data_IF_787190335541
#
_entry.id   IF_787190335541
#
_cell.length_a   1.000
_cell.length_b   1.000
_cell.length_c   1.000
_cell.angle_alpha   90.00
_cell.angle_beta   90.00
_cell.angle_gamma   90.00
#
_symmetry.space_group_name_H-M   'P 1'
#
loop_
_entity.id
_entity.type
_entity.pdbx_description
1 polymer ?
#
# COMPACT_ATOMS: atom_id res chain seq x y z
N UNK A 1 -17.42 16.37 -17.89
CA UNK A 1 -17.24 16.26 -16.49
C UNK A 1 -16.28 15.06 -16.47
N UNK A 2 -15.06 14.48 -16.58
CA UNK A 2 -14.72 13.43 -16.62
C UNK A 2 -15.60 12.51 -15.51
N UNK A 3 -15.16 11.11 -15.75
CA UNK A 3 -15.80 10.15 -14.83
C UNK A 3 -15.04 9.89 -13.69
N UNK A 4 -15.12 9.94 -12.29
CA UNK A 4 -14.28 9.78 -11.30
C UNK A 4 -13.48 8.30 -11.29
N UNK A 5 -12.42 8.25 -11.03
CA UNK A 5 -11.74 6.88 -10.94
C UNK A 5 -12.38 6.10 -10.12
N UNK A 6 -12.17 4.52 -10.06
CA UNK A 6 -12.65 3.33 -9.54
C UNK A 6 -12.12 4.09 -8.24
N UNK A 7 -13.83 3.97 -6.88
CA UNK A 7 -13.26 3.87 -5.74
C UNK A 7 -12.94 5.24 -5.42
N UNK A 8 -12.65 6.33 -6.18
CA UNK A 8 -13.26 8.02 -5.68
C UNK A 8 -14.60 8.36 -5.74
N UNK A 9 -14.84 8.48 -5.11
CA UNK A 9 -16.47 9.07 -4.79
C UNK A 9 -16.33 11.34 -4.37
N UNK A 10 -17.36 11.64 -4.44
CA UNK A 10 -17.61 12.81 -3.68
C UNK A 10 -17.20 13.01 -2.15
N UNK A 11 -18.44 12.19 -2.03
CA UNK A 11 -18.12 11.88 -0.33
C UNK A 11 -16.54 11.99 0.03
N UNK A 12 -16.08 11.41 -0.65
CA UNK A 12 -14.56 10.83 0.07
C UNK A 12 -13.64 12.30 -0.07
N UNK A 13 -13.78 12.65 -1.87
CA UNK A 13 -12.84 13.54 -1.63
C UNK A 13 -13.10 15.27 -0.32
N UNK A 14 -14.83 15.15 -0.19
CA UNK A 14 -15.14 16.15 0.60
C UNK A 14 -14.31 16.08 1.79
N UNK A 15 -14.95 14.68 2.65
CA UNK A 15 -13.99 14.60 3.86
C UNK A 15 -12.63 14.03 3.90
N UNK A 16 -11.86 14.24 2.75
CA UNK A 16 -10.15 14.34 2.35
C UNK A 16 -9.59 15.26 2.63
N UNK A 17 -10.69 16.46 2.19
CA UNK A 17 -10.66 17.83 2.29
C UNK A 17 -10.28 18.58 3.78
N UNK A 18 -11.73 18.29 4.12
CA UNK A 18 -11.84 18.76 5.40
C UNK A 18 -11.22 18.30 6.83
N UNK A 19 -10.20 17.16 6.54
CA UNK A 19 -9.66 16.96 7.53
C UNK A 19 -7.52 16.70 7.38
N UNK A 20 -7.60 17.68 6.17
CA UNK A 20 -6.37 18.31 6.06
C UNK A 20 -5.44 18.50 7.55
N UNK A 21 -6.18 19.29 8.68
CA UNK A 21 -5.57 19.78 9.15
C UNK A 21 -5.21 18.79 10.22
N UNK A 22 -5.71 17.56 10.55
CA UNK A 22 -5.81 16.68 11.55
C UNK A 22 -4.59 16.26 11.00
N UNK A 23 -4.18 15.38 9.67
CA UNK A 23 -3.31 14.91 9.21
C UNK A 23 -2.25 15.36 9.10
N UNK A 24 -1.98 16.85 8.97
CA UNK A 24 -0.71 17.22 8.93
C UNK A 24 -0.38 17.39 10.73
N UNK A 25 -1.61 17.64 11.45
CA UNK A 25 -1.00 18.10 12.96
C UNK A 25 -0.43 16.25 13.15
N UNK A 26 -1.13 15.17 13.15
CA UNK A 26 -1.16 13.51 13.33
C UNK A 26 0.28 13.43 13.01
N UNK A 27 0.78 13.49 11.93
CA UNK A 27 1.46 13.17 10.38
C UNK A 27 1.25 11.85 10.29
N UNK A 28 0.10 11.85 9.70
CA UNK A 28 -0.70 10.41 9.65
C UNK A 28 -2.24 10.68 9.23
N UNK A 29 -2.42 9.54 8.00
CA UNK A 29 -3.57 8.98 7.86
C UNK A 29 -4.47 8.65 9.04
N UNK A 30 -5.25 9.39 9.14
CA UNK A 30 -6.19 8.19 10.45
C UNK A 30 -6.84 7.42 9.72
N UNK A 31 -6.58 6.60 11.07
CA UNK A 31 -7.49 4.68 10.61
C UNK A 31 -8.73 4.83 9.95
N UNK A 32 -9.47 5.51 10.29
CA UNK A 32 -11.00 5.59 10.09
C UNK A 32 -10.85 5.78 9.04
N UNK A 33 -10.24 6.88 7.95
CA UNK A 33 -10.39 7.43 6.62
C UNK A 33 -9.64 6.48 6.18
N UNK A 34 -8.31 5.97 6.25
CA UNK A 34 -7.69 4.41 5.94
C UNK A 34 -8.24 3.18 6.10
N UNK A 35 -9.77 3.38 6.60
CA UNK A 35 -10.70 2.13 6.60
C UNK A 35 -11.50 2.33 5.94
N UNK A 36 -12.35 3.73 5.32
CA UNK A 36 -12.95 4.25 4.27
C UNK A 36 -12.56 3.84 2.70
N UNK A 37 -10.81 4.37 2.37
CA UNK A 37 -10.25 4.14 1.46
C UNK A 37 -10.54 3.15 1.28
N UNK A 38 -9.57 1.59 2.06
CA UNK A 38 -9.54 0.37 2.15
C UNK A 38 -10.99 -0.07 1.27
N UNK A 39 -11.91 0.29 2.31
CA UNK A 39 -13.68 -0.51 2.27
C UNK A 39 -13.69 -0.06 0.35
N UNK A 40 -13.30 1.25 0.02
CA UNK A 40 -13.19 1.68 -1.61
C UNK A 40 -12.26 0.93 -2.50
N UNK A 41 -11.43 0.07 -1.52
CA UNK A 41 -10.42 -0.94 -2.52
C UNK A 41 -9.39 0.12 -3.06
N UNK A 42 -9.36 1.12 -2.53
CA UNK A 42 -8.07 2.59 -3.56
C UNK A 42 -6.47 1.60 -3.13
N UNK A 43 -6.29 1.23 -1.61
CA UNK A 43 -5.20 0.20 -1.54
C UNK A 43 -4.58 -1.02 -2.52
N UNK A 44 -5.73 -1.65 -2.52
CA UNK A 44 -6.38 -2.64 -3.85
C UNK A 44 -6.22 -2.93 -5.13
N UNK A 45 -5.72 -1.96 -6.24
CA UNK A 45 -5.78 -1.07 -7.39
C UNK A 45 -5.06 -2.08 -7.98
N UNK A 46 -4.12 -2.49 -7.71
CA UNK A 46 -3.05 -3.64 -8.30
C UNK A 46 -3.15 -4.24 -8.32
N UNK A 47 -3.63 -4.92 -6.80
CA UNK A 47 -3.64 -6.83 -6.47
C UNK A 47 -4.24 -6.96 -7.55
N UNK A 48 -3.72 -8.31 -8.27
CA UNK A 48 -4.49 -9.51 -8.68
C UNK A 48 -5.86 -9.52 -8.29
N UNK A 49 -6.77 -9.45 -9.49
CA UNK A 49 -8.03 -10.33 -9.32
C UNK A 49 -8.03 -11.76 -8.27
N UNK A 50 -7.26 -12.37 -8.59
CA UNK A 50 -6.75 -13.88 -8.39
C UNK A 50 -7.12 -14.31 -6.76
N UNK A 51 -6.27 -13.35 -5.76
CA UNK A 51 -6.57 -12.61 -4.35
C UNK A 51 -7.79 -11.54 -3.70
N UNK A 52 -8.30 -11.65 -4.98
CA UNK A 52 -9.26 -10.50 -4.25
C UNK A 52 -8.84 -9.03 -4.91
N UNK A 53 -8.19 -8.51 -5.77
CA UNK A 53 -7.79 -7.21 -5.88
C UNK A 53 -8.42 -6.69 -7.35
N UNK A 54 -8.13 -5.57 -7.40
CA UNK A 54 -8.82 -4.65 -8.49
C UNK A 54 -8.02 -5.23 -9.72
N UNK A 55 -7.02 -5.68 -9.81
CA UNK A 55 -6.15 -5.95 -10.88
C UNK A 55 -6.04 -4.74 -12.21
N UNK A 56 -6.12 -3.58 -11.67
CA UNK A 56 -6.56 -2.47 -12.37
C UNK A 56 -5.02 -1.70 -13.59
N UNK A 57 -5.41 -1.12 -14.36
CA UNK A 57 -4.20 -0.24 -14.74
C UNK A 57 -3.47 0.69 -14.01
N UNK A 58 -2.12 0.47 -14.09
CA UNK A 58 -1.09 1.39 -13.48
C UNK A 58 -1.86 3.11 -14.01
N UNK A 59 -2.38 3.00 -15.20
CA UNK A 59 -2.72 4.68 -15.40
C UNK A 59 -4.23 4.84 -14.84
N UNK A 60 -4.96 3.90 -14.19
CA UNK A 60 -6.36 4.01 -13.72
C UNK A 60 -5.51 4.26 -11.94
N UNK A 61 -4.79 3.64 -11.60
CA UNK A 61 -4.21 4.41 -10.42
C UNK A 61 -3.38 5.81 -10.49
N UNK A 62 -3.14 6.02 -11.63
CA UNK A 62 -2.54 7.80 -11.81
C UNK A 62 -3.87 7.98 -11.50
N UNK A 63 -4.46 7.71 -12.47
CA UNK A 63 -6.01 8.84 -12.09
C UNK A 63 -6.09 8.96 -10.84
N UNK A 64 -6.86 7.84 -10.04
CA UNK A 64 -6.56 7.91 -8.85
C UNK A 64 -6.03 8.62 -7.89
N UNK A 65 -4.55 8.80 -8.12
CA UNK A 65 -3.85 9.33 -6.64
C UNK A 65 -3.77 10.71 -7.34
N UNK A 66 -3.68 11.20 -8.48
CA UNK A 66 -3.69 12.44 -8.99
C UNK A 66 -5.47 13.27 -8.67
N UNK A 67 -6.72 12.57 -8.32
CA UNK A 67 -8.00 13.03 -8.36
C UNK A 67 -7.54 13.49 -6.70
N UNK A 68 -6.81 12.21 -6.19
CA UNK A 68 -6.84 12.20 -4.02
C UNK A 68 -6.45 13.64 -4.30
N UNK A 69 -5.06 13.91 -4.61
CA UNK A 69 -4.14 14.37 -4.49
C UNK A 69 -3.95 16.04 -4.54
N UNK A 70 -5.00 16.07 -5.53
CA UNK A 70 -6.04 17.85 -5.85
C UNK A 70 -6.28 18.49 -4.58
N UNK A 71 -6.68 17.47 -3.38
CA UNK A 71 -7.60 17.52 -2.19
C UNK A 71 -6.85 16.83 -1.06
N UNK A 72 -6.09 16.10 -1.19
CA UNK A 72 -5.05 15.80 -0.03
C UNK A 72 -3.95 14.69 -0.55
N UNK A 73 -2.64 15.55 -0.74
CA UNK A 73 -1.36 14.71 -1.27
C UNK A 73 -1.13 13.57 -0.28
N UNK A 74 -1.17 13.72 0.66
CA UNK A 74 -0.39 12.88 1.99
C UNK A 74 -1.30 11.56 1.87
N UNK A 75 -2.90 11.93 1.92
CA UNK A 75 -3.88 10.50 1.60
C UNK A 75 -3.38 9.89 -0.05
N UNK A 76 -3.10 10.56 -1.02
CA UNK A 76 -2.95 10.01 -2.47
C UNK A 76 -1.48 9.35 -2.41
N UNK A 77 -0.46 10.03 -1.68
CA UNK A 77 0.63 8.93 -1.17
C UNK A 77 0.13 7.67 -0.97
N UNK A 78 -0.40 7.42 0.27
CA UNK A 78 -0.51 6.50 0.79
C UNK A 78 -1.46 5.65 -0.38
N UNK A 79 -1.99 5.53 -0.83
CA UNK A 79 -2.86 4.98 -2.17
C UNK A 79 -1.85 4.34 -3.37
N UNK A 80 -1.33 5.60 -3.34
CA UNK A 80 0.27 4.73 -4.33
C UNK A 80 1.06 3.99 -4.11
N UNK A 81 1.67 4.32 -2.49
CA UNK A 81 2.55 3.39 -2.09
C UNK A 81 1.65 1.81 -1.48
N UNK A 82 0.91 1.94 -1.18
CA UNK A 82 -0.18 0.74 -0.88
C UNK A 82 -0.72 -0.20 -1.98
N UNK A 83 -1.01 0.50 -3.20
CA UNK A 83 -1.40 -0.04 -4.36
C UNK A 83 -0.04 -0.59 -5.35
N UNK A 84 0.79 0.07 -5.69
CA UNK A 84 1.95 -0.80 -5.62
C UNK A 84 2.82 -1.44 -5.15
N UNK A 85 2.59 -1.66 -3.81
CA UNK A 85 3.31 -2.63 -2.86
C UNK A 85 2.01 -4.08 -3.31
N UNK A 86 0.61 -3.85 -3.43
CA UNK A 86 0.12 -4.67 -3.55
C UNK A 86 0.26 -5.25 -5.35
N UNK A 87 0.94 -5.08 -6.76
CA UNK A 87 1.14 -5.62 -7.39
C UNK A 87 2.03 -6.69 -7.12
N UNK A 88 3.32 -6.81 -6.33
CA UNK A 88 4.14 -7.65 -5.57
C UNK A 88 3.37 -9.04 -5.48
N UNK A 89 2.03 -9.22 -5.29
CA UNK A 89 1.51 -10.42 -5.18
C UNK A 89 1.27 -11.48 -6.49
N UNK A 90 1.68 -10.56 -7.32
CA UNK A 90 1.84 -11.62 -8.83
C UNK A 90 3.20 -12.38 -8.74
N UNK A 91 4.31 -12.26 -7.82
CA UNK A 91 5.40 -12.33 -7.40
C UNK A 91 5.60 -13.72 -6.19
N UNK A 92 4.35 -13.52 -5.83
CA UNK A 92 4.58 -14.54 -4.35
C UNK A 92 4.00 -15.97 -5.12
N UNK A 93 3.83 -16.93 -4.41
CA UNK A 93 3.50 -18.43 -4.55
C UNK A 93 2.12 -18.02 -4.16
N UNK A 94 0.86 -18.71 -4.70
CA UNK A 94 -0.27 -18.58 -4.10
C UNK A 94 -0.70 -18.33 -3.00
N UNK A 95 -0.47 -19.85 -1.86
CA UNK A 95 -0.44 -19.53 -0.81
C UNK A 95 -0.24 -18.17 0.10
N UNK A 96 1.28 -17.63 -0.61
CA UNK A 96 1.68 -16.54 0.28
C UNK A 96 0.79 -15.21 -0.06
N UNK A 97 0.71 -15.58 -1.39
CA UNK A 97 0.09 -13.97 -1.84
C UNK A 97 -1.63 -14.16 -0.99
N UNK A 98 -2.18 -15.12 -1.26
CA UNK A 98 -3.23 -15.28 -0.50
C UNK A 98 -3.18 -14.86 1.83
N UNK A 99 -2.35 -15.53 1.72
CA UNK A 99 -1.81 -15.31 3.26
C UNK A 99 -1.54 -13.56 3.11
N UNK A 100 -0.98 -12.47 2.60
CA UNK A 100 -0.47 -11.48 3.03
C UNK A 100 -1.55 -10.61 2.19
N UNK A 101 -1.86 -11.22 1.17
CA UNK A 101 -3.06 -10.24 -0.07
C UNK A 101 -4.87 -11.06 -0.15
N UNK A 102 -5.03 -11.64 1.32
CA UNK A 102 -6.38 -11.98 0.98
C UNK A 102 -7.32 -11.46 1.61
N UNK A 103 -7.01 -11.03 3.13
CA UNK A 103 -7.78 -10.03 3.38
C UNK A 103 -8.55 -8.71 2.78
N UNK A 104 -9.70 -8.55 2.45
CA UNK A 104 -9.90 -7.46 1.56
C UNK A 104 -10.13 -6.09 1.79
N UNK A 105 -10.04 -5.75 3.30
CA UNK A 105 -9.53 -4.30 3.58
C UNK A 105 -7.97 -4.56 4.39
N UNK A 106 -7.08 -4.94 3.90
CA UNK A 106 -5.75 -5.57 4.40
C UNK A 106 -5.34 -4.05 3.72
N UNK A 107 -3.98 -3.58 4.19
CA UNK A 107 -3.38 -2.24 3.82
C UNK A 107 -1.46 -2.57 3.77
N UNK A 108 -1.15 -2.72 2.65
CA UNK A 108 0.18 -2.79 2.61
C UNK A 108 1.54 -1.73 2.25
N UNK A 109 2.59 -1.60 2.76
CA UNK A 109 3.45 -0.44 2.27
C UNK A 109 5.16 -1.19 2.19
N UNK A 110 5.89 -0.68 2.01
CA UNK A 110 6.94 -0.99 2.30
C UNK A 110 8.16 0.38 1.62
N UNK A 111 9.62 0.03 2.50
CA UNK A 111 10.61 0.82 1.67
C UNK A 111 11.43 -0.25 1.19
N UNK A 112 11.73 -0.38 -0.17
CA UNK A 112 11.86 -1.34 -1.27
C UNK A 112 14.10 -1.23 -1.08
N UNK A 113 14.08 0.24 -0.58
CA UNK A 113 15.53 -0.08 -0.62
C UNK A 113 16.43 -1.66 0.10
N UNK A 114 17.54 -1.64 -0.41
CA UNK A 114 17.73 -2.83 -0.07
C UNK A 114 18.57 -2.61 1.13
N UNK A 115 18.68 -2.00 2.42
CA UNK A 115 19.33 -1.95 3.23
C UNK A 115 19.30 -2.80 4.65
N UNK A 116 18.23 -3.60 4.25
CA UNK A 116 18.23 -4.95 5.33
C UNK A 116 19.19 -5.75 5.19
N UNK A 117 19.24 -6.98 5.43
CA UNK A 117 19.96 -8.00 5.77
C UNK A 117 19.04 -8.87 5.92
N UNK A 118 19.05 -9.79 5.10
CA UNK A 118 18.26 -11.19 5.17
C UNK A 118 19.24 -12.25 4.99
N UNK A 119 19.83 -12.67 6.37
CA UNK A 119 20.33 -14.36 6.68
C UNK A 119 19.46 -15.69 6.55
N UNK A 120 20.04 -16.83 5.70
CA UNK A 120 19.32 -18.18 5.76
C UNK A 120 19.47 -18.67 7.21
N UNK A 121 18.56 -18.94 7.84
CA UNK A 121 18.72 -20.19 9.08
C UNK A 121 17.89 -21.29 8.83
N UNK A 122 18.30 -21.98 8.91
CA UNK A 122 17.68 -23.50 8.20
C UNK A 122 16.46 -23.30 6.94
N UNK A 123 15.22 -23.76 7.16
CA UNK A 123 14.31 -23.45 6.30
C UNK A 123 13.78 -21.86 5.84
N UNK A 124 14.49 -21.02 6.99
CA UNK A 124 13.32 -19.43 6.63
C UNK A 124 14.43 -18.92 6.52
N UNK A 125 14.64 -17.19 6.48
CA UNK A 125 15.29 -16.34 6.81
C UNK A 125 15.03 -15.44 7.67
N UNK A 126 15.97 -15.22 8.48
CA UNK A 126 16.14 -14.14 8.75
C UNK A 126 16.55 -12.83 9.02
N UNK A 127 15.19 -11.42 8.74
CA UNK A 127 15.42 -10.76 8.20
C UNK A 127 16.04 -9.53 9.71
N UNK A 128 17.01 -9.08 8.94
CA UNK A 128 17.03 -7.47 10.10
C UNK A 128 17.55 -6.17 9.22
N UNK A 129 17.22 -5.16 10.09
CA UNK A 129 17.46 -3.83 9.33
C UNK A 129 16.35 -2.78 10.44
N UNK A 130 16.81 -1.66 9.42
CA UNK A 130 15.63 0.02 9.87
C UNK A 130 15.64 0.32 8.71
N UNK A 131 14.17 0.31 8.11
CA UNK A 131 13.56 1.18 6.39
C UNK A 131 13.25 2.60 7.08
N UNK A 132 14.30 3.41 7.17
CA UNK A 132 13.25 5.25 6.60
C UNK A 132 12.30 5.08 5.83
N UNK A 133 10.90 5.99 5.99
CA UNK A 133 10.34 6.48 5.23
C UNK A 133 8.88 5.32 4.46
N UNK A 134 8.80 4.58 6.01
CA UNK A 134 8.03 3.43 5.25
C UNK A 134 6.07 4.42 5.54
N UNK A 135 6.03 4.91 4.33
CA UNK A 135 4.81 5.90 3.86
C UNK A 135 3.49 5.10 4.41
N UNK A 136 2.69 5.04 5.62
CA UNK A 136 1.30 5.18 5.83
C UNK A 136 1.50 3.79 6.73
N UNK A 137 2.80 3.46 7.02
CA UNK A 137 3.06 1.77 7.78
C UNK A 137 2.25 1.76 8.97
N UNK A 138 1.58 3.25 9.90
CA UNK A 138 0.37 2.82 10.77
C UNK A 138 -0.87 2.51 10.05
N UNK A 139 -0.86 2.19 9.31
CA UNK A 139 -2.13 1.66 8.77
C UNK A 139 -2.05 0.28 8.01
N UNK A 140 -0.62 -0.20 8.14
CA UNK A 140 -0.44 -1.54 7.06
C UNK A 140 -0.65 -2.56 8.01
N UNK A 141 -1.20 -3.47 7.46
CA UNK A 141 -1.34 -4.67 8.26
C UNK A 141 -0.12 -5.41 8.00
N UNK A 142 0.55 -5.27 6.88
CA UNK A 142 1.92 -6.15 6.20
C UNK A 142 2.68 -5.17 5.87
N UNK A 143 3.97 -5.06 5.90
CA UNK A 143 5.11 -4.33 5.76
C UNK A 143 6.51 -5.20 4.73
N UNK A 144 6.76 -4.29 3.26
CA UNK A 144 7.83 -5.17 2.87
C UNK A 144 9.03 -4.11 3.09
N UNK A 145 10.01 -5.39 3.36
CA UNK A 145 11.25 -4.66 3.57
C UNK A 145 12.99 -5.05 2.25
N UNK A 146 12.97 -3.84 1.92
CA UNK A 146 14.03 -4.48 0.90
C UNK A 146 15.47 -4.91 1.60
N UNK A 147 16.21 -6.17 1.51
CA UNK A 147 17.29 -6.34 2.18
C UNK A 147 18.25 -7.31 1.24
N UNK A 148 19.57 -7.01 0.89
CA UNK A 148 20.51 -8.07 0.54
C UNK A 148 20.74 -9.32 1.26
N UNK A 149 19.75 -10.20 0.79
CA UNK A 149 20.28 -11.90 0.72
C UNK A 149 21.89 -12.01 1.42
N UNK A 150 22.07 -12.41 2.33
CA UNK A 150 23.72 -13.57 2.66
C UNK A 150 23.31 -14.83 2.91
N UNK A 151 23.38 -15.78 1.76
CA UNK A 151 22.30 -17.02 1.48
C UNK A 151 24.03 -18.14 1.47
N UNK A 152 25.44 -17.24 1.80
CA UNK A 152 26.68 -17.83 1.67
C UNK A 152 27.71 -18.14 0.13
N UNK A 153 26.67 -16.91 -0.51
CA UNK A 153 27.47 -16.67 -1.99
C UNK A 153 27.08 -17.71 -3.00
N UNK A 154 26.27 -17.37 -3.99
CA UNK A 154 26.34 -18.03 -5.28
C UNK A 154 26.87 -17.45 -6.13
#
# INVERSE_FOLDING_TARGET
>A
MSELPPGVTPQLLVELAERVDEMDSAGRLPADLAATMAGAGLFRQLVPAAVGGGEGRPADLVRSVETIARVNPSAAWCVMIAATSGAMAGWLPTSGAEQVFGDPLGVWGGAYAPIGRATREGGSWRLSGRWPWGSGSQNCTWMAGGAVCDDGGV
#
